data_IF_536782441765
#
_entry.id   IF_536782441765
#
_cell.length_a   1.000
_cell.length_b   1.000
_cell.length_c   1.000
_cell.angle_alpha   90.00
_cell.angle_beta   90.00
_cell.angle_gamma   90.00
#
_symmetry.space_group_name_H-M   'P 1'
#
loop_
_entity.id
_entity.type
_entity.pdbx_description
1 polymer ?
#
# COMPACT_ATOMS: atom_id res chain seq x y z
N UNK A 1 7.64 5.91 -6.23
CA UNK A 1 8.08 6.75 -6.70
C UNK A 1 9.51 7.52 -6.79
N UNK A 2 10.06 7.28 -5.53
CA UNK A 2 11.52 7.83 -5.34
C UNK A 2 12.48 6.89 -5.98
N UNK A 3 11.89 5.34 -6.26
CA UNK A 3 12.64 4.36 -6.91
C UNK A 3 12.54 4.36 -8.21
N UNK A 4 12.13 5.71 -9.03
CA UNK A 4 11.48 5.91 -10.67
C UNK A 4 10.27 5.68 -11.06
N UNK A 5 9.71 5.07 -10.24
CA UNK A 5 8.47 4.16 -11.20
C UNK A 5 7.48 5.71 -11.20
N UNK A 6 6.68 5.21 -12.02
CA UNK A 6 5.57 6.41 -12.75
C UNK A 6 4.08 6.71 -11.94
N UNK A 7 4.37 5.42 -11.38
CA UNK A 7 2.59 5.31 -10.66
C UNK A 7 2.63 3.77 -9.91
N UNK A 8 1.73 3.48 -8.93
CA UNK A 8 1.73 2.28 -7.94
C UNK A 8 0.42 1.64 -8.17
N UNK A 9 0.54 0.47 -7.87
CA UNK A 9 -1.11 -0.55 -8.02
C UNK A 9 -1.25 -0.72 -7.03
N UNK A 10 -2.32 -1.02 -6.50
CA UNK A 10 -2.77 -1.35 -4.67
C UNK A 10 -4.09 -2.04 -4.75
N UNK A 11 -4.60 -3.10 -4.31
CA UNK A 11 -5.53 -3.80 -4.45
C UNK A 11 -6.08 -3.90 -2.72
N UNK A 12 -5.57 -4.78 -2.61
CA UNK A 12 -6.08 -5.65 -1.43
C UNK A 12 -5.57 -4.48 0.04
N UNK A 13 -4.31 -4.04 0.02
CA UNK A 13 -3.84 -2.93 0.58
C UNK A 13 -4.85 -2.25 1.13
N UNK A 14 -5.69 -1.80 0.17
CA UNK A 14 -6.75 -0.69 0.64
C UNK A 14 -8.30 -1.68 1.31
N UNK A 15 -8.79 -2.59 0.20
CA UNK A 15 -9.88 -3.26 0.74
C UNK A 15 -9.85 -3.96 1.71
N UNK A 16 -8.66 -4.53 2.29
CA UNK A 16 -8.82 -5.29 3.29
C UNK A 16 -7.77 -4.86 4.34
N UNK A 17 -8.43 -3.07 4.56
CA UNK A 17 -7.63 -2.22 5.88
C UNK A 17 -8.66 -2.35 6.28
N UNK A 18 -8.85 -1.78 7.81
CA UNK A 18 -9.32 -1.61 8.88
C UNK A 18 -10.80 -0.26 8.09
N UNK A 19 -9.91 0.64 7.32
CA UNK A 19 -10.73 1.93 6.95
C UNK A 19 -10.15 2.05 5.43
N UNK A 20 -10.99 1.23 4.70
CA UNK A 20 -10.33 1.70 3.27
C UNK A 20 -10.29 2.72 2.46
N UNK A 21 -11.68 3.81 2.79
CA UNK A 21 -11.45 5.28 2.65
C UNK A 21 -10.15 6.13 2.71
N UNK A 22 -10.18 5.90 4.09
CA UNK A 22 -8.89 7.33 4.80
C UNK A 22 -7.81 6.70 4.03
N UNK A 23 -7.42 4.80 4.08
CA UNK A 23 -6.11 4.74 3.78
C UNK A 23 -5.87 4.75 2.08
N UNK A 24 -7.27 4.59 1.01
CA UNK A 24 -6.79 5.06 -0.37
C UNK A 24 -6.64 6.47 -0.59
N UNK A 25 -7.36 7.54 0.51
CA UNK A 25 -6.69 8.94 0.34
C UNK A 25 -5.20 9.16 0.80
N UNK A 26 -4.95 9.00 1.50
CA UNK A 26 -3.32 8.76 2.38
C UNK A 26 -2.71 7.95 1.16
N UNK A 27 -2.77 6.98 0.49
CA UNK A 27 -2.17 6.62 -0.56
C UNK A 27 -2.17 7.47 -1.72
N UNK A 28 -3.10 7.87 -2.07
CA UNK A 28 -2.54 8.79 -3.16
C UNK A 28 -2.13 10.34 -2.62
N UNK A 29 -2.20 10.41 -1.71
CA UNK A 29 -1.55 11.65 -0.97
C UNK A 29 -0.51 11.67 -1.08
N UNK A 30 -0.01 10.42 -0.74
CA UNK A 30 1.88 10.26 -0.45
C UNK A 30 2.54 9.55 -2.12
N UNK A 31 1.41 9.31 -2.54
CA UNK A 31 2.43 9.20 -3.98
C UNK A 31 2.65 10.70 -5.01
N UNK A 32 1.62 11.45 -4.38
CA UNK A 32 1.28 12.85 -5.48
C UNK A 32 2.83 13.18 -4.34
N UNK A 33 2.60 13.46 -3.49
CA UNK A 33 3.90 14.17 -2.45
C UNK A 33 5.09 13.20 -1.97
N UNK A 34 4.98 12.15 -2.75
CA UNK A 34 6.29 10.99 -1.75
C UNK A 34 7.97 11.99 -1.74
N UNK A 35 8.27 12.78 -2.06
CA UNK A 35 9.49 13.30 -1.58
C UNK A 35 9.56 14.81 -0.46
N UNK A 36 8.06 14.75 0.07
CA UNK A 36 7.70 15.27 1.08
C UNK A 36 7.86 14.44 2.55
N UNK A 37 8.73 14.81 3.44
CA UNK A 37 8.67 13.58 4.64
C UNK A 37 8.18 13.84 5.63
N UNK A 38 7.85 15.12 6.00
CA UNK A 38 6.30 15.62 6.59
C UNK A 38 5.20 15.44 6.52
N UNK A 39 4.81 15.41 4.97
CA UNK A 39 3.27 15.02 4.61
C UNK A 39 3.23 13.65 4.52
N UNK A 40 4.37 13.11 4.44
CA UNK A 40 4.21 11.45 4.57
C UNK A 40 3.99 10.76 5.90
N UNK A 41 4.83 11.63 6.91
CA UNK A 41 4.39 11.38 8.19
C UNK A 41 2.84 11.49 8.54
N UNK A 42 2.70 12.52 8.16
CA UNK A 42 0.89 13.14 8.37
C UNK A 42 0.14 12.07 7.99
N UNK A 43 0.31 11.57 6.67
CA UNK A 43 -0.64 11.02 5.96
C UNK A 43 -0.72 9.40 6.25
N UNK A 44 0.39 9.01 7.21
CA UNK A 44 0.05 7.95 7.68
C UNK A 44 -0.19 7.39 8.99
N UNK A 45 -0.62 8.86 9.36
CA UNK A 45 -1.38 8.85 10.93
C UNK A 45 -2.93 8.36 10.85
N UNK A 46 -2.82 7.18 11.93
CA UNK A 46 -4.56 6.83 12.31
C UNK A 46 -5.47 6.27 10.99
N UNK A 47 -4.74 5.42 10.06
CA UNK A 47 -5.07 5.37 8.72
C UNK A 47 -6.10 4.08 8.69
N UNK A 48 -6.16 3.66 10.53
CA UNK A 48 -6.56 2.14 10.20
C UNK A 48 -5.45 1.07 10.65
N UNK A 49 -5.65 -0.69 10.67
CA UNK A 49 -5.28 -1.43 11.06
C UNK A 49 -4.93 -1.36 9.12
N UNK A 50 -3.47 -1.79 8.87
CA UNK A 50 -3.28 -2.33 7.39
C UNK A 50 -3.91 -4.04 7.32
N UNK A 51 -3.87 -4.74 5.70
CA UNK A 51 -4.39 -5.90 5.72
C UNK A 51 -3.02 -6.38 6.15
N UNK A 52 -3.21 -8.13 6.77
CA UNK A 52 -1.66 -8.90 7.02
C UNK A 52 -1.31 -9.29 5.98
N UNK A 53 -0.27 -9.42 5.42
CA UNK A 53 0.52 -9.87 4.67
C UNK A 53 1.33 -11.19 5.10
N UNK A 54 1.55 -12.23 4.13
CA UNK A 54 2.10 -13.08 4.04
C UNK A 54 3.51 -12.79 3.95
N UNK A 55 4.35 -13.71 4.34
CA UNK A 55 5.81 -14.17 4.14
C UNK A 55 6.53 -14.10 2.93
N UNK A 56 7.06 -13.81 2.28
CA UNK A 56 7.81 -14.56 1.35
C UNK A 56 8.47 -15.78 1.53
N UNK A 57 8.46 -16.95 1.27
CA UNK A 57 9.47 -18.28 1.61
C UNK A 57 8.96 -19.21 0.57
N UNK A 58 9.37 -20.56 0.33
CA UNK A 58 10.66 -21.49 -0.14
C UNK A 58 8.71 -22.36 -0.02
N UNK A 59 7.96 -22.16 0.40
CA UNK A 59 6.51 -23.24 0.60
C UNK A 59 5.44 -22.40 0.39
N UNK A 60 5.35 -20.97 -0.05
CA UNK A 60 4.19 -19.97 0.45
C UNK A 60 3.52 -20.58 -1.13
N UNK A 61 2.57 -20.76 -0.42
CA UNK A 61 1.54 -21.34 -1.27
C UNK A 61 0.77 -20.45 -2.05
N UNK A 62 0.29 -20.63 -3.73
CA UNK A 62 0.10 -19.39 -4.85
C UNK A 62 0.92 -18.50 -5.48
N UNK A 63 2.31 -18.77 -4.98
CA UNK A 63 4.12 -18.40 -5.94
C UNK A 63 4.18 -17.04 -5.00
N UNK A 64 5.26 -16.76 -5.52
CA UNK A 64 5.51 -15.25 -4.95
C UNK A 64 5.19 -13.85 -5.87
N UNK A 65 4.34 -13.87 -6.90
CA UNK A 65 3.73 -13.08 -7.75
C UNK A 65 2.08 -13.07 -7.91
N UNK A 66 1.90 -12.56 -7.95
CA UNK A 66 0.53 -12.19 -7.97
C UNK A 66 0.01 -12.24 -9.75
N UNK A 67 -0.70 -13.29 -9.81
CA UNK A 67 -1.15 -13.41 -11.24
C UNK A 67 -1.99 -12.77 -11.99
N UNK A 68 -3.05 -11.43 -11.28
CA UNK A 68 -3.48 -10.81 -11.34
C UNK A 68 -4.03 -9.91 -10.22
N UNK A 69 -4.25 -9.00 -10.36
CA UNK A 69 -4.98 -7.85 -9.31
C UNK A 69 -6.36 -8.37 -8.46
N UNK A 70 -6.91 -8.05 -7.55
CA UNK A 70 -8.32 -8.41 -6.88
C UNK A 70 -9.27 -8.46 -7.86
#
# INVERSE_FOLDING_TARGET
MQLGCDGIFVGSGIFHSGDPAKRARAIVQAVTHHNNPNMLAEVSEDIGAPMVGLTIDENLKGGRLASRGW
#
